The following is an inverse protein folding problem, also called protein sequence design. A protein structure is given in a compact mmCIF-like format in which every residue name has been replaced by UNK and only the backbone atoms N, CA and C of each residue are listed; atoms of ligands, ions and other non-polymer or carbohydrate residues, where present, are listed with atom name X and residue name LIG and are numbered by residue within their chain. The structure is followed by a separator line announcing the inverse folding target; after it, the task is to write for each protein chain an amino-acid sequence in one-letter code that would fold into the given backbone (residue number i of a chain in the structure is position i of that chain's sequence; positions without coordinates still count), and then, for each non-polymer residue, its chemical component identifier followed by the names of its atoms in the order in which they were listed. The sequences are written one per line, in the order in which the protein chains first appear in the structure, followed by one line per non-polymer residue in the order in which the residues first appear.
data_IF_525389482163
#
_entry.id   IF_525389482163
#
_cell.length_a   1.000
_cell.length_b   1.000
_cell.length_c   1.000
_cell.angle_alpha   90.00
_cell.angle_beta   90.00
_cell.angle_gamma   90.00
#
_symmetry.space_group_name_H-M   'P 1'
#
loop_
_entity.id
_entity.type
_entity.pdbx_description
1 polymer ?
#
# COMPACT_ATOMS: atom_id res chain seq x y z
N UNK A 1 1.70 40.27 -9.27
CA UNK A 1 1.74 38.82 -9.90
C UNK A 1 3.25 38.31 -9.74
N UNK A 2 3.39 37.59 -8.96
CA UNK A 2 4.59 37.07 -7.98
C UNK A 2 4.60 35.81 -8.82
N UNK A 3 6.03 36.09 -9.43
CA UNK A 3 6.26 34.76 -10.29
C UNK A 3 6.95 33.64 -9.05
N UNK A 4 5.72 32.47 -8.75
CA UNK A 4 6.59 31.14 -7.78
C UNK A 4 7.69 30.64 -8.61
N UNK A 5 8.90 30.97 -8.29
CA UNK A 5 9.94 30.71 -8.34
C UNK A 5 9.88 28.65 -8.04
N UNK A 6 10.10 27.75 -8.81
CA UNK A 6 10.26 26.66 -8.42
C UNK A 6 11.14 26.47 -8.09
N UNK A 7 11.66 26.14 -6.78
CA UNK A 7 12.92 25.96 -6.20
C UNK A 7 13.13 25.01 -6.82
N UNK A 8 14.54 24.32 -7.77
CA UNK A 8 15.01 23.40 -8.16
C UNK A 8 14.71 22.52 -6.99
N UNK A 9 13.94 21.15 -7.14
CA UNK A 9 14.55 20.01 -6.32
C UNK A 9 15.82 19.34 -7.25
N UNK A 10 16.58 19.85 -5.82
CA UNK A 10 18.30 18.82 -6.37
C UNK A 10 17.92 17.79 -6.67
N UNK A 11 19.34 17.17 -7.55
CA UNK A 11 19.11 16.34 -8.46
C UNK A 11 18.60 15.40 -7.30
N UNK A 12 17.88 14.37 -7.99
CA UNK A 12 17.67 12.90 -7.29
C UNK A 12 19.06 12.28 -7.21
N UNK A 13 20.15 12.28 -6.78
CA UNK A 13 21.39 11.46 -6.26
C UNK A 13 20.55 10.39 -5.69
N UNK A 14 20.33 9.51 -6.37
CA UNK A 14 19.89 7.94 -6.25
C UNK A 14 20.88 7.39 -5.27
N UNK A 15 21.34 7.72 -3.79
CA UNK A 15 22.19 7.36 -2.84
C UNK A 15 21.54 6.05 -2.42
N UNK A 16 22.60 4.48 -2.99
CA UNK A 16 21.79 3.77 -3.24
C UNK A 16 21.26 3.28 -1.27
N UNK A 17 20.18 3.52 -0.69
CA UNK A 17 19.51 3.18 0.00
C UNK A 17 20.07 1.43 0.69
N UNK A 18 20.40 1.41 2.23
CA UNK A 18 20.68 -0.28 2.32
C UNK A 18 20.39 -1.08 1.98
N UNK A 19 21.43 -1.75 1.21
CA UNK A 19 21.14 -2.87 0.11
C UNK A 19 20.05 -3.91 0.80
N UNK A 20 20.22 -4.19 2.04
CA UNK A 20 19.95 -5.76 2.74
C UNK A 20 18.45 -5.90 2.85
N UNK A 21 17.25 -5.14 2.29
CA UNK A 21 15.90 -5.77 3.16
C UNK A 21 14.86 -5.89 1.81
N UNK A 22 15.38 -6.11 0.13
CA UNK A 22 14.63 -6.70 -0.58
C UNK A 22 14.85 -7.61 -1.47
N UNK A 23 16.06 -8.48 -1.26
CA UNK A 23 16.33 -10.01 -2.27
C UNK A 23 15.45 -10.95 -1.02
N UNK A 24 14.60 -11.04 -1.72
CA UNK A 24 14.25 -12.70 -1.73
C UNK A 24 15.36 -13.93 -1.80
N UNK A 25 15.88 -14.57 -1.16
CA UNK A 25 17.02 -15.81 -1.13
C UNK A 25 16.09 -16.88 -1.96
N UNK A 26 16.77 -17.48 -2.41
CA UNK A 26 15.91 -19.25 -3.12
C UNK A 26 15.49 -19.83 -2.11
N UNK A 27 15.93 -19.96 -0.94
CA UNK A 27 15.07 -20.79 0.60
C UNK A 27 14.03 -20.02 1.03
N UNK A 28 13.72 -18.68 0.56
CA UNK A 28 12.52 -18.28 0.63
C UNK A 28 11.79 -18.56 0.27
N UNK A 29 11.85 -18.78 -1.07
CA UNK A 29 10.59 -19.38 -1.78
C UNK A 29 10.25 -21.25 -1.97
N UNK A 30 11.01 -21.69 -0.92
CA UNK A 30 10.49 -23.02 -0.54
C UNK A 30 10.26 -23.34 0.70
N UNK A 31 10.18 -21.77 1.58
CA UNK A 31 9.24 -22.11 2.40
C UNK A 31 7.91 -22.17 2.73
N UNK A 32 7.17 -22.81 3.24
CA UNK A 32 6.14 -22.78 2.77
C UNK A 32 5.36 -21.60 3.53
N UNK A 33 4.19 -20.57 3.14
CA UNK A 33 3.86 -19.07 3.41
C UNK A 33 3.43 -18.72 4.74
N UNK A 34 2.80 -19.85 5.79
CA UNK A 34 2.45 -20.37 6.63
C UNK A 34 3.62 -19.94 7.67
N UNK A 35 4.64 -20.16 7.12
CA UNK A 35 6.29 -19.64 8.40
C UNK A 35 6.59 -18.32 8.15
N UNK A 36 5.47 -17.26 7.17
CA UNK A 36 6.09 -16.17 7.03
C UNK A 36 5.28 -15.06 8.53
N UNK A 37 5.98 -14.58 8.92
CA UNK A 37 5.28 -13.89 10.02
C UNK A 37 4.77 -12.45 9.52
N UNK A 38 2.91 -13.00 9.47
CA UNK A 38 2.03 -12.84 8.50
C UNK A 38 1.32 -11.65 9.85
N UNK A 39 1.18 -10.15 9.48
CA UNK A 39 0.24 -9.00 9.88
C UNK A 39 -1.21 -9.56 9.62
N UNK A 40 -1.73 -9.60 10.75
CA UNK A 40 -3.27 -9.53 11.01
C UNK A 40 -3.58 -8.62 10.36
N UNK A 41 -4.22 -8.81 8.97
CA UNK A 41 -5.50 -8.41 7.57
C UNK A 41 -6.24 -7.41 8.44
N UNK A 42 -5.86 -6.24 7.89
CA UNK A 42 -7.07 -5.47 8.15
C UNK A 42 -8.48 -5.52 7.02
N UNK A 43 -9.65 -5.94 7.70
CA UNK A 43 -11.29 -6.30 7.49
C UNK A 43 -11.76 -4.93 6.69
N UNK A 44 -12.73 -4.50 5.84
CA UNK A 44 -13.51 -3.59 5.55
C UNK A 44 -14.90 -4.45 5.15
N UNK A 45 -16.10 -4.11 5.25
CA UNK A 45 -17.38 -4.66 5.21
C UNK A 45 -17.50 -3.26 3.56
N UNK A 46 -18.00 -4.06 2.28
CA UNK A 46 -18.28 -3.29 0.62
C UNK A 46 -19.39 -2.44 0.99
N UNK A 47 -20.17 -2.49 2.05
CA UNK A 47 -21.05 -1.30 2.31
C UNK A 47 -20.60 -0.32 2.61
N UNK A 48 -19.15 -0.01 3.53
CA UNK A 48 -18.48 0.84 3.85
C UNK A 48 -18.28 2.13 3.14
N UNK A 49 -18.28 3.50 3.17
CA UNK A 49 -17.28 4.20 1.97
C UNK A 49 -16.52 4.05 1.95
N UNK A 50 -15.35 4.71 0.34
CA UNK A 50 -13.81 4.70 0.08
C UNK A 50 -13.18 4.49 1.37
N UNK A 51 -13.57 5.91 2.16
CA UNK A 51 -12.56 7.51 2.78
C UNK A 51 -12.65 6.02 3.88
N UNK A 52 -13.53 5.55 4.39
CA UNK A 52 -13.35 4.32 5.54
C UNK A 52 -11.88 3.18 5.38
N UNK A 53 -11.69 3.01 4.08
CA UNK A 53 -10.61 2.43 3.96
C UNK A 53 -9.28 3.17 3.68
N UNK A 54 -9.29 4.08 3.30
CA UNK A 54 -8.33 4.85 2.88
C UNK A 54 -7.61 5.27 4.67
N UNK A 55 -9.27 5.86 5.90
CA UNK A 55 -8.46 6.25 6.52
C UNK A 55 -7.54 4.73 7.47
N UNK A 56 -8.15 3.56 7.42
CA UNK A 56 -8.05 2.56 7.82
C UNK A 56 -6.54 2.02 7.57
N UNK A 57 -6.28 2.45 6.39
CA UNK A 57 -4.67 1.88 5.65
C UNK A 57 -3.76 2.94 6.45
N UNK A 58 -4.43 4.42 6.56
CA UNK A 58 -3.19 4.99 6.77
C UNK A 58 -2.93 5.31 8.77
N UNK A 59 -4.39 4.72 9.14
CA UNK A 59 -4.02 4.76 10.81
C UNK A 59 -3.04 3.33 10.87
N UNK A 60 -3.09 2.42 10.41
CA UNK A 60 -2.06 1.29 10.57
C UNK A 60 -1.04 1.38 9.83
N UNK A 61 -0.51 1.83 9.25
CA UNK A 61 0.27 1.94 8.19
C UNK A 61 0.67 0.34 7.12
N UNK A 62 -0.33 0.58 6.21
CA UNK A 62 -1.16 -0.35 5.70
C UNK A 62 -1.44 0.09 3.82
N UNK A 63 -1.15 -0.60 3.18
CA UNK A 63 -1.07 0.12 1.88
C UNK A 63 -2.43 -0.86 1.39
N UNK A 64 -3.33 -1.73 1.93
CA UNK A 64 -3.65 -2.76 1.40
C UNK A 64 -5.15 -2.63 2.86
N UNK A 65 -6.60 -3.30 2.11
CA UNK A 65 -7.35 -3.68 3.09
C UNK A 65 -8.80 -4.51 2.65
N UNK A 66 -8.74 -5.99 3.10
CA UNK A 66 -9.31 -7.19 2.77
C UNK A 66 -10.61 -6.55 2.61
N UNK A 67 -11.70 -6.43 1.33
CA UNK A 67 -13.20 -6.15 1.21
C UNK A 67 -13.93 -7.64 1.87
N UNK A 68 -14.95 -7.52 2.74
CA UNK A 68 -15.85 -8.78 3.17
C UNK A 68 -17.13 -8.11 2.69
N UNK A 69 -17.82 -9.29 2.06
CA UNK A 69 -19.48 -9.51 2.22
C UNK A 69 -20.17 -10.65 2.62
N UNK A 70 -20.63 -9.95 3.69
CA UNK A 70 -21.49 -10.77 4.52
C UNK A 70 -20.17 -11.93 5.45
N UNK A 71 -19.29 -11.11 5.64
CA UNK A 71 -17.90 -12.05 6.64
C UNK A 71 -17.05 -13.10 5.38
N UNK A 72 -17.53 -12.89 4.17
CA UNK A 72 -16.52 -13.86 3.20
C UNK A 72 -15.68 -12.81 2.64
N UNK A 73 -14.52 -13.11 1.97
CA UNK A 73 -13.53 -12.35 1.03
C UNK A 73 -14.20 -12.16 -0.05
N UNK A 74 -14.39 -10.92 -0.82
CA UNK A 74 -14.71 -10.43 -1.81
C UNK A 74 -13.84 -9.82 -2.68
N UNK A 75 -12.51 -9.04 -1.84
CA UNK A 75 -11.62 -8.38 -2.80
C UNK A 75 -10.56 -8.09 -2.01
N UNK A 76 -9.41 -7.06 -2.47
CA UNK A 76 -8.56 -6.62 -2.30
C UNK A 76 -8.30 -4.95 -2.46
N UNK A 77 -8.49 -3.80 -1.73
CA UNK A 77 -9.01 -2.31 -1.74
C UNK A 77 -7.39 -2.10 -1.45
N UNK A 78 -6.52 -1.42 -2.37
CA UNK A 78 -5.33 -0.91 -2.39
C UNK A 78 -5.12 0.73 -3.02
N UNK A 79 -3.89 1.40 -2.24
CA UNK A 79 -3.75 2.86 -2.80
C UNK A 79 -3.49 3.09 -4.13
N UNK A 80 -3.00 2.08 -4.70
CA UNK A 80 -2.93 1.50 -6.03
C UNK A 80 -4.18 2.28 -7.00
N UNK A 81 -5.04 1.77 -6.20
CA UNK A 81 -6.94 1.76 -7.05
C UNK A 81 -7.66 3.34 -6.66
N UNK A 82 -7.07 3.53 -5.65
CA UNK A 82 -7.23 5.17 -5.06
C UNK A 82 -6.69 6.17 -6.04
N UNK A 83 -5.26 6.09 -6.19
CA UNK A 83 -4.41 6.98 -7.14
C UNK A 83 -5.13 6.79 -8.74
N UNK A 84 -5.63 5.74 -9.17
CA UNK A 84 -5.51 5.35 -10.75
C UNK A 84 -6.99 5.53 -10.76
N UNK A 85 -8.28 5.52 -9.76
CA UNK A 85 -9.53 6.02 -9.79
C UNK A 85 -9.51 7.98 -9.66
N UNK A 86 -8.77 8.18 -9.07
CA UNK A 86 -8.54 10.06 -9.36
C UNK A 86 -7.74 10.39 -10.48
N UNK A 87 -6.21 9.64 -11.23
CA UNK A 87 -5.65 9.87 -11.93
C UNK A 87 -6.24 9.84 -13.59
N UNK A 88 -7.64 9.06 -13.50
CA UNK A 88 -8.20 8.59 -14.50
C UNK A 88 -10.14 9.09 -14.11
N UNK A 89 -9.91 10.07 -13.42
CA UNK A 89 -11.05 10.92 -13.28
C UNK A 89 -10.92 12.33 -13.37
#
# INVERSE_FOLDING_TARGET
MEDVYFESVDSYEDEPGPKDQRTLGAAALERPLRSLPLRKALCLEESRPTIDAILLMRKHKMGSVLITRDGVLSGIFTERDVLNQLALG
#
